data_IF_452624748345
#
_entry.id   IF_452624748345
#
_cell.length_a   1.000
_cell.length_b   1.000
_cell.length_c   1.000
_cell.angle_alpha   90.00
_cell.angle_beta   90.00
_cell.angle_gamma   90.00
#
_symmetry.space_group_name_H-M   'P 1'
#
loop_
_entity.id
_entity.type
_entity.pdbx_description
1 polymer ?
#
# COMPACT_ATOMS: atom_id res chain seq x y z
N UNK A 1 -11.00 33.99 -25.16
CA UNK A 1 -10.39 32.92 -25.02
C UNK A 1 -9.13 34.10 -24.15
N UNK A 2 -8.21 32.91 -23.27
CA UNK A 2 -7.66 33.71 -22.17
C UNK A 2 -7.09 32.03 -21.83
N UNK A 3 -6.38 31.19 -22.52
CA UNK A 3 -4.82 30.44 -22.04
C UNK A 3 -5.02 29.67 -21.17
N UNK A 4 -5.91 28.73 -20.88
CA UNK A 4 -5.30 27.67 -20.11
C UNK A 4 -3.75 27.35 -20.02
N UNK A 5 -3.10 27.90 -19.26
CA UNK A 5 -1.83 27.67 -19.10
C UNK A 5 -1.61 26.14 -18.78
N UNK A 6 -0.76 24.90 -20.38
CA UNK A 6 -0.89 24.07 -19.49
C UNK A 6 0.47 23.92 -18.59
N UNK A 7 -0.24 23.48 -17.10
CA UNK A 7 0.68 23.46 -15.96
C UNK A 7 2.09 23.05 -15.88
N UNK A 8 3.36 23.58 -15.62
CA UNK A 8 4.33 22.60 -15.79
C UNK A 8 4.14 21.06 -15.66
N UNK A 9 5.55 20.50 -16.03
CA UNK A 9 5.41 19.07 -15.08
C UNK A 9 5.89 19.46 -13.77
N UNK A 10 5.05 19.02 -12.72
CA UNK A 10 5.35 18.91 -11.68
C UNK A 10 6.34 17.88 -11.45
N UNK A 11 7.54 18.13 -10.52
CA UNK A 11 8.47 17.24 -10.12
C UNK A 11 7.37 15.51 -9.79
N UNK A 12 7.78 14.39 -10.00
CA UNK A 12 7.55 13.19 -10.12
C UNK A 12 8.14 12.73 -9.11
N UNK A 13 7.63 12.22 -8.06
CA UNK A 13 7.79 11.55 -6.81
C UNK A 13 8.66 10.12 -7.15
N UNK A 14 9.68 10.32 -6.46
CA UNK A 14 10.87 9.08 -6.53
C UNK A 14 11.14 8.39 -5.39
N UNK A 15 11.72 6.96 -5.65
CA UNK A 15 11.90 6.31 -4.72
C UNK A 15 13.43 6.22 -4.68
N UNK A 16 14.08 6.40 -3.09
CA UNK A 16 15.56 6.48 -2.95
C UNK A 16 15.37 5.18 -2.33
N UNK A 17 16.52 4.41 -3.05
CA UNK A 17 17.14 2.91 -2.41
C UNK A 17 18.18 3.09 -1.88
N UNK A 18 18.88 2.28 -0.60
CA UNK A 18 20.23 2.17 0.11
C UNK A 18 19.94 1.30 0.28
N UNK A 19 21.25 0.29 0.86
CA UNK A 19 21.20 -1.30 1.22
C UNK A 19 22.21 -0.85 2.65
N UNK A 20 21.74 -1.43 3.78
CA UNK A 20 23.00 -1.60 4.62
C UNK A 20 22.60 -3.67 4.81
N UNK A 21 23.81 -3.66 4.23
CA UNK A 21 24.27 -5.62 4.57
C UNK A 21 23.67 -6.05 4.02
N UNK A 22 22.15 -6.80 4.19
CA UNK A 22 21.24 -7.57 3.85
C UNK A 22 19.85 -6.94 3.94
N UNK A 23 20.28 -5.61 4.44
CA UNK A 23 19.10 -5.07 4.52
C UNK A 23 18.62 -3.77 3.00
N UNK A 24 17.67 -4.04 2.26
CA UNK A 24 17.32 -3.03 1.64
C UNK A 24 16.14 -1.69 2.20
N UNK A 25 16.19 -0.88 1.63
CA UNK A 25 15.94 0.65 2.42
C UNK A 25 15.20 1.12 1.20
N UNK A 26 13.86 1.66 1.02
CA UNK A 26 13.06 2.78 0.15
C UNK A 26 12.72 3.56 0.95
N UNK A 27 12.79 4.70 0.63
CA UNK A 27 12.68 6.47 1.30
C UNK A 27 11.78 6.89 0.25
N UNK A 28 10.70 7.43 0.03
CA UNK A 28 9.84 7.79 -0.56
C UNK A 28 10.17 9.40 -0.57
N UNK A 29 9.91 9.89 -1.84
CA UNK A 29 10.29 11.45 -1.75
C UNK A 29 9.13 11.93 -2.54
N UNK A 30 8.20 12.63 -1.90
CA UNK A 30 7.45 13.09 -3.15
C UNK A 30 7.12 14.77 -2.42
N UNK A 31 7.90 16.04 -2.58
CA UNK A 31 7.90 17.31 -2.81
C UNK A 31 6.45 17.99 -2.60
N UNK A 32 5.80 17.64 -3.33
CA UNK A 32 4.16 17.30 -4.12
C UNK A 32 3.50 17.11 -2.48
N UNK A 33 3.65 17.04 -1.32
CA UNK A 33 2.88 16.81 -0.23
C UNK A 33 3.12 15.26 0.53
N UNK A 34 3.52 14.89 0.20
CA UNK A 34 4.20 13.33 0.39
C UNK A 34 2.77 12.63 -0.54
N UNK A 35 2.45 12.71 -1.45
CA UNK A 35 1.31 12.09 -2.18
C UNK A 35 2.28 10.42 -3.01
N UNK A 36 1.33 9.44 -2.69
CA UNK A 36 1.58 8.00 -3.56
C UNK A 36 1.55 8.41 -5.20
N UNK A 37 2.05 8.39 -5.69
CA UNK A 37 1.79 8.54 -7.47
C UNK A 37 1.82 7.29 -8.66
N UNK A 38 1.07 7.51 -9.17
CA UNK A 38 0.94 6.31 -10.46
C UNK A 38 2.20 5.65 -10.82
N UNK A 39 3.49 6.84 -10.99
CA UNK A 39 4.71 6.45 -11.31
C UNK A 39 5.59 5.70 -10.27
N UNK A 40 5.43 6.39 -8.49
CA UNK A 40 6.04 5.31 -7.44
C UNK A 40 4.93 4.10 -7.16
N UNK A 41 3.92 4.10 -7.91
CA UNK A 41 3.53 2.46 -7.49
C UNK A 41 3.90 1.88 -8.96
N UNK A 42 4.55 1.89 -9.72
CA UNK A 42 5.35 1.82 -10.91
C UNK A 42 7.17 1.32 -10.71
N UNK A 43 7.51 2.33 -10.01
CA UNK A 43 8.80 2.37 -9.71
C UNK A 43 9.09 1.25 -8.39
N UNK A 44 8.11 1.30 -7.69
CA UNK A 44 8.11 0.25 -5.82
C UNK A 44 7.55 -1.27 -6.94
N UNK A 45 6.67 -1.37 -7.13
CA UNK A 45 6.57 -2.61 -8.26
C UNK A 45 7.85 -3.45 -8.81
N UNK A 46 8.65 -2.25 -9.68
CA UNK A 46 9.60 -2.87 -10.18
C UNK A 46 10.73 -3.36 -8.83
N UNK A 47 10.58 -2.51 -8.21
CA UNK A 47 11.98 -2.62 -6.96
C UNK A 47 11.44 -4.02 -5.85
N UNK A 48 9.81 -4.18 -5.97
CA UNK A 48 9.45 -5.73 -5.52
C UNK A 48 10.38 -6.33 -5.89
N UNK A 49 10.08 -6.95 -7.18
CA UNK A 49 10.71 -7.33 -8.06
C UNK A 49 12.02 -7.81 -8.37
N UNK A 50 12.97 -6.79 -8.43
CA UNK A 50 14.20 -7.03 -8.08
C UNK A 50 14.64 -7.44 -6.55
N UNK A 51 14.11 -7.15 -5.11
CA UNK A 51 14.53 -7.63 -4.02
C UNK A 51 13.90 -9.23 -3.99
N UNK A 52 12.64 -9.08 -4.27
CA UNK A 52 12.47 -10.74 -4.58
C UNK A 52 13.24 -11.66 -5.04
N UNK A 53 14.19 -11.60 -6.30
CA UNK A 53 15.13 -12.05 -7.12
C UNK A 53 16.45 -12.06 -6.24
N UNK A 54 16.97 -10.62 -5.41
CA UNK A 54 17.89 -10.64 -5.20
C UNK A 54 18.10 -11.19 -4.11
N UNK A 55 18.74 -12.58 -3.78
CA UNK A 55 18.84 -13.80 -2.63
C UNK A 55 20.10 -13.26 -1.10
N UNK A 56 20.47 -12.05 -2.01
CA UNK A 56 21.38 -11.27 -1.12
C UNK A 56 20.65 -10.36 -0.21
N UNK A 57 19.61 -9.72 -0.11
CA UNK A 57 18.67 -8.75 0.10
C UNK A 57 17.21 -9.55 0.84
N UNK A 58 17.33 -9.68 2.62
CA UNK A 58 16.42 -10.66 3.23
C UNK A 58 15.86 -9.81 4.28
N UNK A 59 15.70 -8.85 4.66
CA UNK A 59 14.54 -7.73 4.87
C UNK A 59 14.54 -6.58 3.90
N UNK A 60 13.26 -5.70 4.47
CA UNK A 60 13.14 -5.02 3.39
C UNK A 60 12.88 -3.74 4.56
N UNK A 61 13.02 -2.23 4.46
CA UNK A 61 12.55 -1.42 4.98
C UNK A 61 11.84 -0.36 4.42
N UNK A 62 10.59 0.28 4.29
CA UNK A 62 10.12 1.19 3.86
C UNK A 62 9.88 2.52 4.42
N UNK A 63 10.27 3.25 4.52
CA UNK A 63 9.80 5.10 5.52
C UNK A 63 9.76 5.96 4.07
N UNK A 64 9.27 7.36 4.67
CA UNK A 64 9.73 8.46 3.86
C UNK A 64 10.60 9.26 3.93
N UNK A 65 11.10 9.89 3.01
CA UNK A 65 12.43 10.69 2.85
C UNK A 65 12.98 11.95 4.06
N UNK A 66 11.47 12.78 3.68
CA UNK A 66 11.57 13.81 4.31
C UNK A 66 10.43 13.54 5.89
N UNK A 67 11.16 14.23 7.35
CA UNK A 67 10.83 14.00 8.35
C UNK A 67 9.31 14.66 8.16
N UNK A 68 8.28 14.15 9.14
CA UNK A 68 6.89 14.25 9.43
C UNK A 68 6.06 13.29 7.97
N UNK A 69 6.56 13.03 7.31
CA UNK A 69 5.84 12.31 6.18
C UNK A 69 5.75 10.73 5.75
N UNK A 70 5.61 9.88 5.92
CA UNK A 70 5.65 8.79 5.31
C UNK A 70 5.08 8.67 3.98
N UNK A 71 3.98 8.44 3.94
CA UNK A 71 3.47 8.72 2.94
C UNK A 71 1.80 8.93 3.18
N UNK A 72 1.80 10.61 2.44
CA UNK A 72 0.47 11.23 2.93
C UNK A 72 -0.84 10.83 2.99
N UNK A 73 -0.68 10.50 1.22
CA UNK A 73 -2.23 10.18 0.33
C UNK A 73 -1.89 9.50 -0.75
N UNK A 74 -2.49 9.10 -1.78
CA UNK A 74 -2.56 9.05 -3.37
C UNK A 74 -3.34 10.14 -3.17
N UNK A 75 -2.25 10.62 -4.55
CA UNK A 75 -2.80 12.11 -5.01
C UNK A 75 -4.31 12.94 -5.59
N UNK A 76 -4.32 13.26 -4.98
CA UNK A 76 -6.06 13.79 -4.71
C UNK A 76 -6.34 14.34 -6.70
N UNK A 77 -5.79 14.50 -7.09
CA UNK A 77 -6.43 14.92 -8.20
C UNK A 77 -6.28 14.08 -9.23
N UNK A 78 -5.40 12.93 -9.36
CA UNK A 78 -6.22 11.37 -9.92
C UNK A 78 -6.94 10.34 -9.31
N UNK A 79 -7.54 10.88 -8.16
CA UNK A 79 -8.77 10.52 -7.49
C UNK A 79 -10.38 11.39 -8.07
N UNK A 80 -10.42 12.64 -8.17
CA UNK A 80 -11.04 13.65 -8.49
C UNK A 80 -11.20 13.25 -9.64
N UNK A 81 -10.86 12.62 -10.68
CA UNK A 81 -11.83 12.14 -11.88
C UNK A 81 -12.28 10.50 -11.97
N UNK A 82 -12.00 10.28 -10.98
CA UNK A 82 -12.82 8.85 -10.01
C UNK A 82 -14.15 9.34 -9.28
N UNK A 83 -14.04 9.92 -8.30
CA UNK A 83 -14.96 9.91 -7.56
C UNK A 83 -16.39 10.79 -8.00
N UNK A 84 -16.11 11.85 -8.71
CA UNK A 84 -17.22 12.64 -9.11
C UNK A 84 -18.10 11.99 -10.01
N UNK A 85 -17.82 10.94 -10.89
CA UNK A 85 -18.83 9.37 -12.19
C UNK A 85 -19.15 9.13 -10.64
N UNK A 86 -18.59 8.39 -9.31
CA UNK A 86 -19.22 7.30 -8.30
C UNK A 86 -20.31 8.32 -7.56
N UNK A 87 -20.18 9.61 -6.87
CA UNK A 87 -21.24 10.10 -6.21
C UNK A 87 -21.96 10.96 -7.21
N UNK A 88 -22.68 10.73 -8.39
CA UNK A 88 -23.26 10.99 -10.04
C UNK A 88 -24.39 9.43 -9.64
N UNK A 89 -23.74 8.37 -9.45
CA UNK A 89 -24.82 7.19 -9.64
C UNK A 89 -25.70 7.01 -8.41
N UNK A 90 -26.98 7.33 -9.24
CA UNK A 90 -28.11 7.31 -8.23
C UNK A 90 -29.40 6.17 -8.23
N UNK A 91 -28.85 5.26 -8.95
CA UNK A 91 -29.49 3.85 -9.40
C UNK A 91 -28.69 2.58 -9.35
N UNK A 92 -30.18 1.63 -8.43
CA UNK A 92 -29.18 0.42 -8.68
C UNK A 92 -29.33 -0.54 -9.96
N UNK A 93 -29.64 -0.27 -11.02
CA UNK A 93 -29.78 -0.47 -12.15
C UNK A 93 -27.99 -0.40 -12.79
N UNK A 94 -27.68 0.74 -12.78
CA UNK A 94 -26.48 1.32 -13.09
C UNK A 94 -25.34 1.11 -12.64
N UNK A 95 -25.19 0.65 -11.13
CA UNK A 95 -24.79 -0.33 -10.17
C UNK A 95 -24.39 -1.41 -10.58
N UNK A 96 -25.73 -1.78 -10.73
CA UNK A 96 -25.75 -3.52 -11.02
C UNK A 96 -25.04 -3.51 -12.32
N UNK A 97 -25.23 -2.61 -13.59
CA UNK A 97 -24.50 -2.62 -14.84
C UNK A 97 -22.81 -2.49 -14.77
N UNK A 98 -22.57 -1.46 -14.07
CA UNK A 98 -21.06 -1.06 -13.45
C UNK A 98 -20.56 -2.27 -12.91
N UNK A 99 -21.05 -2.88 -11.51
CA UNK A 99 -20.70 -4.41 -11.20
C UNK A 99 -20.23 -5.45 -11.87
N UNK A 100 -21.11 -5.49 -13.05
CA UNK A 100 -21.09 -6.51 -13.53
C UNK A 100 -19.85 -6.37 -14.96
N UNK A 101 -19.27 -4.99 -15.13
CA UNK A 101 -18.80 -4.56 -15.99
C UNK A 101 -17.32 -4.45 -15.61
N UNK A 102 -17.45 -3.78 -14.09
CA UNK A 102 -16.25 -4.09 -13.23
C UNK A 102 -15.43 -5.31 -12.86
N UNK A 103 -16.43 -6.14 -12.60
CA UNK A 103 -16.10 -7.75 -12.56
C UNK A 103 -15.68 -8.61 -13.82
N UNK A 104 -15.91 -8.22 -15.20
CA UNK A 104 -15.40 -8.58 -16.14
C UNK A 104 -14.38 -8.15 -16.56
N UNK A 105 -14.14 -6.94 -16.29
CA UNK A 105 -12.81 -5.91 -16.19
C UNK A 105 -11.76 -6.47 -15.42
N UNK A 106 -12.12 -6.74 -14.45
CA UNK A 106 -11.34 -7.34 -13.26
C UNK A 106 -10.70 -9.19 -13.59
N UNK A 107 -11.90 -9.52 -13.51
CA UNK A 107 -11.59 -11.03 -14.50
C UNK A 107 -10.57 -10.99 -15.69
N UNK A 108 -10.68 -10.22 -16.22
CA UNK A 108 -10.19 -10.00 -17.18
C UNK A 108 -8.35 -9.63 -17.62
N UNK A 109 -8.32 -8.49 -16.49
CA UNK A 109 -7.03 -8.12 -16.09
C UNK A 109 -6.46 -8.70 -14.69
N UNK A 110 -7.12 -9.53 -14.36
CA UNK A 110 -6.63 -10.97 -13.56
C UNK A 110 -5.98 -11.39 -14.16
N UNK A 111 -6.50 -12.23 -15.44
CA UNK A 111 -6.24 -13.36 -16.06
C UNK A 111 -5.07 -12.45 -17.05
N UNK A 112 -4.77 -11.55 -17.90
CA UNK A 112 -4.05 -10.66 -18.48
C UNK A 112 -3.08 -10.22 -17.56
N UNK A 113 -3.12 -10.13 -16.33
CA UNK A 113 -2.11 -9.93 -15.43
C UNK A 113 -0.71 -11.24 -15.35
N UNK A 114 -1.40 -12.54 -15.90
CA UNK A 114 -0.76 -13.67 -15.62
C UNK A 114 -0.08 -13.88 -17.28
N UNK A 115 0.21 -12.64 -17.96
CA UNK A 115 0.99 -12.28 -19.69
C UNK A 115 1.46 -10.88 -19.27
N UNK A 116 2.51 -10.97 -18.68
CA UNK A 116 3.23 -9.51 -18.45
C UNK A 116 3.72 -8.84 -20.08
N UNK A 117 3.81 -9.09 -21.15
CA UNK A 117 3.85 -8.05 -22.49
C UNK A 117 2.03 -8.16 -22.44
N UNK A 118 1.35 -8.67 -22.50
CA UNK A 118 -0.13 -8.12 -23.03
C UNK A 118 -0.62 -6.92 -22.02
N UNK A 119 -0.07 -7.34 -20.49
CA UNK A 119 -0.43 -6.25 -19.60
C UNK A 119 -0.04 -5.09 -19.69
N UNK A 120 1.27 -5.12 -20.00
CA UNK A 120 1.98 -3.40 -20.56
C UNK A 120 1.48 -2.64 -21.66
N UNK A 121 1.29 -3.66 -22.79
CA UNK A 121 0.14 -2.88 -24.24
C UNK A 121 -1.02 -2.43 -23.54
N UNK A 122 -1.74 -3.37 -23.05
CA UNK A 122 -3.26 -2.58 -22.09
C UNK A 122 -2.78 -1.33 -21.64
N UNK A 123 -2.03 -1.65 -20.37
CA UNK A 123 -1.71 -0.43 -19.73
C UNK A 123 -0.92 0.79 -20.46
N UNK A 124 -0.34 0.82 -21.24
CA UNK A 124 -0.08 1.42 -21.92
C UNK A 124 -1.27 2.66 -22.81
N UNK A 125 -2.29 1.55 -23.97
CA UNK A 125 -3.09 1.84 -24.43
C UNK A 125 -4.36 2.22 -23.49
N UNK A 126 -4.40 2.40 -21.92
CA UNK A 126 -5.52 2.92 -20.87
C UNK A 126 -5.17 4.17 -20.53
N UNK A 127 -4.01 4.52 -20.67
CA UNK A 127 -4.25 5.77 -20.02
C UNK A 127 -4.84 6.60 -20.39
N UNK A 128 -4.93 8.16 -18.77
CA UNK A 128 -6.00 9.31 -19.02
C UNK A 128 -7.37 8.66 -19.26
N UNK A 129 -7.78 7.63 -19.30
CA UNK A 129 -8.70 6.95 -19.04
C UNK A 129 -9.91 6.43 -17.73
N UNK A 130 -10.56 6.21 -17.51
CA UNK A 130 -11.52 5.54 -16.28
C UNK A 130 -11.05 4.02 -16.31
N UNK A 131 -10.76 3.50 -16.84
CA UNK A 131 -9.86 1.95 -16.88
C UNK A 131 -8.33 2.00 -16.36
N UNK A 132 -7.70 3.33 -16.90
CA UNK A 132 -6.14 3.39 -15.95
C UNK A 132 -6.10 3.34 -14.37
N UNK A 133 -6.75 4.47 -14.14
CA UNK A 133 -7.30 4.01 -12.43
C UNK A 133 -7.86 3.27 -11.71
N UNK A 134 -8.41 2.10 -12.63
CA UNK A 134 -8.52 0.98 -11.89
C UNK A 134 -7.73 0.08 -12.02
N UNK A 135 -6.90 0.15 -13.48
CA UNK A 135 -5.37 -1.12 -13.38
C UNK A 135 -4.54 -0.12 -12.45
N UNK A 136 -4.62 1.10 -12.22
CA UNK A 136 -3.29 1.59 -10.96
C UNK A 136 -3.63 0.71 -9.60
N UNK A 137 -4.78 0.75 -9.63
CA UNK A 137 -5.40 -0.16 -8.25
C UNK A 137 -5.50 -1.16 -8.04
N UNK A 138 -5.48 -1.91 -9.21
CA UNK A 138 -5.26 -3.55 -9.47
C UNK A 138 -3.70 -3.64 -9.78
N UNK A 139 -3.05 -2.96 -9.91
CA UNK A 139 -1.43 -2.94 -9.89
C UNK A 139 -0.97 -3.04 -8.50
N UNK A 140 -1.58 -1.61 -8.11
CA UNK A 140 -1.17 -1.61 -6.68
C UNK A 140 -1.84 -2.40 -5.47
N UNK A 141 -2.89 -3.02 -5.64
CA UNK A 141 -3.39 -4.02 -4.81
C UNK A 141 -2.78 -5.88 -4.99
N UNK A 142 -2.11 -5.85 -6.56
CA UNK A 142 -1.18 -7.14 -6.41
C UNK A 142 0.02 -6.92 -6.15
N UNK A 143 0.94 -5.64 -6.07
CA UNK A 143 2.35 -5.69 -5.70
C UNK A 143 2.37 -5.86 -3.80
N UNK A 144 1.39 -4.98 -3.18
CA UNK A 144 1.14 -5.32 -2.19
C UNK A 144 0.38 -6.64 -1.42
N UNK A 145 -0.42 -7.55 -2.32
CA UNK A 145 -0.49 -8.89 -2.33
C UNK A 145 0.51 -9.43 -2.24
N UNK A 146 1.41 -9.27 -3.26
CA UNK A 146 2.88 -10.35 -3.28
C UNK A 146 3.46 -10.33 -2.15
N UNK A 147 3.56 -8.22 -1.38
CA UNK A 147 4.56 -8.32 -0.19
C UNK A 147 4.12 -9.54 0.98
N UNK A 148 2.71 -9.73 0.90
CA UNK A 148 2.67 -10.91 2.33
C UNK A 148 3.00 -12.36 1.72
N UNK A 149 3.27 -12.50 0.28
CA UNK A 149 3.84 -13.72 0.18
C UNK A 149 5.31 -14.14 -0.41
N UNK A 150 5.94 -13.18 -0.72
CA UNK A 150 7.53 -13.08 -0.70
C UNK A 150 8.23 -13.57 0.57
N UNK A 151 9.35 -14.35 0.31
CA UNK A 151 10.29 -15.00 1.33
C UNK A 151 10.95 -14.24 1.91
N UNK A 152 10.30 -12.35 2.21
CA UNK A 152 11.58 -11.55 3.00
C UNK A 152 10.47 -10.72 3.85
N UNK A 153 10.67 -10.04 5.00
CA UNK A 153 10.28 -9.41 5.60
C UNK A 153 10.32 -7.90 5.37
N UNK A 154 9.06 -7.35 5.91
CA UNK A 154 8.95 -5.64 4.89
C UNK A 154 8.46 -4.99 6.49
N UNK A 155 9.62 -4.19 6.76
CA UNK A 155 9.31 -2.92 7.86
C UNK A 155 8.85 -1.78 6.94
N UNK A 156 7.47 -1.67 7.42
CA UNK A 156 7.83 0.09 7.71
C UNK A 156 7.65 0.92 8.70
N UNK A 157 8.32 1.50 8.49
CA UNK A 157 8.99 2.23 9.58
C UNK A 157 8.47 4.04 9.12
N UNK A 158 7.59 4.48 10.07
CA UNK A 158 6.33 5.27 10.13
C UNK A 158 6.78 6.64 10.55
N UNK A 159 7.65 6.89 9.61
CA UNK A 159 8.10 8.59 9.99
C UNK A 159 7.08 9.70 10.34
N UNK A 160 5.98 10.14 10.32
CA UNK A 160 5.48 10.79 9.64
C UNK A 160 3.92 10.39 9.27
N UNK A 161 3.03 11.19 9.06
CA UNK A 161 1.88 10.85 8.47
C UNK A 161 1.45 10.00 7.12
N UNK A 162 0.84 9.00 7.54
CA UNK A 162 0.40 7.42 6.43
C UNK A 162 -1.10 7.35 6.39
N UNK A 163 -1.55 8.33 5.69
CA UNK A 163 -3.04 8.22 5.35
C UNK A 163 -3.54 7.76 3.67
N UNK A 164 -4.88 7.05 4.06
CA UNK A 164 -5.09 6.12 2.43
C UNK A 164 -4.60 5.09 1.85
N UNK A 165 -3.75 5.47 0.29
CA UNK A 165 -2.70 4.71 -0.21
C UNK A 165 -1.45 4.60 0.91
N UNK A 166 -0.91 5.47 1.99
CA UNK A 166 0.17 5.58 2.60
C UNK A 166 -0.13 4.18 3.60
N UNK A 167 -1.88 4.24 4.06
CA UNK A 167 -1.98 3.32 5.04
C UNK A 167 -2.07 1.89 4.78
N UNK A 168 -2.35 2.32 3.51
CA UNK A 168 -2.68 0.35 2.47
C UNK A 168 -1.15 -0.09 2.77
N UNK A 169 -0.33 0.67 2.15
CA UNK A 169 1.34 0.67 1.94
C UNK A 169 1.62 -0.34 3.76
N UNK A 170 1.54 0.61 4.43
CA UNK A 170 2.04 0.23 5.93
C UNK A 170 1.01 -1.14 6.70
N UNK A 171 -0.19 -1.02 6.44
CA UNK A 171 -0.83 -2.26 6.31
C UNK A 171 -0.57 -3.68 6.22
N UNK A 172 0.30 -3.25 4.68
CA UNK A 172 0.80 -4.72 3.68
C UNK A 172 2.15 -5.18 3.95
N UNK A 173 2.88 -4.19 4.77
CA UNK A 173 3.99 -4.68 5.88
C UNK A 173 4.25 -5.74 6.84
N UNK A 174 4.70 -6.07 7.21
CA UNK A 174 5.13 -7.32 7.81
C UNK A 174 4.44 -6.87 9.61
N UNK A 175 5.74 -6.03 9.56
CA UNK A 175 5.75 -4.65 10.75
C UNK A 175 5.83 -3.48 10.74
N UNK A 176 5.14 -2.47 11.32
CA UNK A 176 5.28 -1.52 10.99
C UNK A 176 5.38 -0.92 13.04
N UNK A 177 6.77 0.15 12.35
CA UNK A 177 7.28 0.95 13.79
C UNK A 177 6.79 2.17 13.23
N UNK A 178 5.44 2.78 14.39
CA UNK A 178 5.57 4.82 14.11
C UNK A 178 5.96 5.15 15.00
N UNK A 179 6.25 6.37 14.66
CA UNK A 179 7.28 7.60 15.49
C UNK A 179 6.06 8.14 16.30
N UNK A 180 6.50 8.68 17.80
CA UNK A 180 5.43 9.26 18.10
C UNK A 180 5.96 11.13 17.86
N UNK A 181 4.63 11.53 17.70
CA UNK A 181 4.84 12.85 17.07
C UNK A 181 3.16 13.43 16.90
N UNK A 182 3.24 14.20 16.24
CA UNK A 182 1.74 14.88 15.27
C UNK A 182 1.66 14.31 13.95
N UNK A 183 1.42 13.34 14.22
CA UNK A 183 1.75 12.34 13.27
C UNK A 183 0.24 11.20 13.19
N UNK A 184 -0.71 10.76 12.28
CA UNK A 184 -2.12 10.28 11.90
C UNK A 184 -1.69 9.34 11.21
N UNK A 185 -2.22 8.14 11.64
CA UNK A 185 -2.66 7.08 10.37
C UNK A 185 -3.95 6.45 10.28
N UNK A 186 -4.45 6.53 9.41
CA UNK A 186 -5.78 6.16 8.74
C UNK A 186 -5.88 6.31 7.26
N UNK A 187 -7.20 5.49 7.22
CA UNK A 187 -8.21 5.19 5.45
C UNK A 187 -9.21 6.13 5.51
N UNK A 188 -8.86 7.44 5.68
CA UNK A 188 -10.23 8.38 5.09
C UNK A 188 -10.93 8.46 3.89
N UNK A 189 -10.52 7.01 3.04
CA UNK A 189 -11.03 6.99 1.75
C UNK A 189 -12.64 7.13 1.78
N UNK A 190 -13.14 6.81 2.39
CA UNK A 190 -14.89 6.57 2.46
C UNK A 190 -15.10 8.08 2.68
N UNK A 191 -15.08 9.05 3.35
CA UNK A 191 -15.11 10.27 3.51
C UNK A 191 -15.71 10.82 2.14
N UNK A 192 -14.27 10.15 0.99
CA UNK A 192 -14.45 10.88 -0.15
C UNK A 192 -15.15 9.86 -1.12
N UNK A 193 -16.18 8.77 -1.02
CA UNK A 193 -17.16 8.30 -1.64
C UNK A 193 -16.18 7.06 -2.15
N UNK A 194 -15.13 7.09 -1.63
CA UNK A 194 -13.88 5.79 -2.52
C UNK A 194 -13.99 4.89 -1.28
N UNK A 195 -13.40 3.66 -1.51
CA UNK A 195 -12.83 2.80 -0.99
C UNK A 195 -11.66 1.86 -0.76
N UNK A 196 -11.19 1.82 -0.02
CA UNK A 196 -9.28 1.61 0.91
C UNK A 196 -9.48 0.36 -0.68
N UNK A 197 -9.39 0.57 -1.47
CA UNK A 197 -9.26 -0.44 -2.79
C UNK A 197 -7.79 -0.99 -2.80
N UNK A 198 -6.77 -0.71 -2.33
CA UNK A 198 -5.65 -1.60 -2.60
C UNK A 198 -5.14 -2.87 -1.74
N UNK A 199 -6.86 -3.12 -0.87
CA UNK A 199 -6.41 -3.81 0.05
C UNK A 199 -6.68 -3.74 1.37
N UNK A 200 -6.70 -2.18 2.00
CA UNK A 200 -6.49 -1.57 3.21
C UNK A 200 -7.72 -1.64 4.27
N UNK A 201 -9.39 -1.71 3.20
CA UNK A 201 -9.87 -2.76 4.09
C UNK A 201 -9.99 -4.06 4.63
N UNK A 202 -9.42 -4.87 3.93
CA UNK A 202 -8.83 -6.14 3.98
C UNK A 202 -8.23 -6.52 5.26
N UNK A 203 -7.00 -5.65 5.42
CA UNK A 203 -6.12 -6.18 6.22
C UNK A 203 -6.28 -4.99 7.40
N UNK A 204 -6.95 -3.83 7.36
CA UNK A 204 -7.30 -3.59 8.70
C UNK A 204 -8.46 -4.58 9.20
N UNK A 205 -9.26 -5.12 8.22
CA UNK A 205 -10.19 -6.27 9.34
C UNK A 205 -9.82 -7.29 9.89
N UNK A 206 -7.84 -7.54 9.71
CA UNK A 206 -7.53 -9.20 10.07
C UNK A 206 -6.74 -8.77 10.92
N UNK A 207 -6.30 -7.22 11.29
CA UNK A 207 -5.80 -7.37 12.34
C UNK A 207 -6.34 -6.50 13.38
N UNK A 208 -7.96 -5.81 13.36
CA UNK A 208 -8.47 -5.23 14.55
C UNK A 208 -9.74 -5.45 14.59
N UNK A 209 -10.53 -6.96 14.00
CA UNK A 209 -11.20 -7.40 13.35
C UNK A 209 -12.37 -6.30 12.71
N UNK A 210 -13.82 -7.32 12.13
CA UNK A 210 -14.23 -6.83 11.58
C UNK A 210 -15.48 -5.40 11.71
N UNK A 211 -15.91 -4.94 12.60
CA UNK A 211 -16.10 -4.46 13.67
C UNK A 211 -15.68 -3.01 13.67
N UNK A 212 -14.27 -3.24 14.21
CA UNK A 212 -13.53 -1.83 14.36
C UNK A 212 -13.14 -1.37 13.05
N UNK A 213 -12.75 -2.38 12.40
CA UNK A 213 -12.23 -2.06 10.83
C UNK A 213 -13.07 -0.97 10.20
N UNK A 214 -15.10 -1.56 10.08
CA UNK A 214 -16.06 -0.86 9.32
C UNK A 214 -15.95 0.40 10.04
N UNK A 215 -15.95 0.71 10.99
CA UNK A 215 -16.06 1.77 12.34
C UNK A 215 -15.30 3.03 11.46
N UNK A 216 -13.96 2.63 12.03
CA UNK A 216 -13.06 3.37 11.75
C UNK A 216 -12.56 3.55 10.11
N UNK A 217 -12.65 2.71 9.68
CA UNK A 217 -13.40 3.29 7.94
C UNK A 217 -14.18 4.43 7.27
N UNK A 218 -15.42 3.70 8.18
CA UNK A 218 -16.48 4.78 7.35
C UNK A 218 -16.74 5.98 8.01
N UNK A 219 -15.93 6.04 9.57
CA UNK A 219 -15.84 7.27 9.88
C UNK A 219 -14.17 8.06 9.65
N UNK A 220 -13.72 7.48 9.11
CA UNK A 220 -12.41 8.66 8.37
C UNK A 220 -11.83 8.32 9.07
N UNK A 221 -11.51 7.70 10.41
CA UNK A 221 -10.61 8.35 12.59
C UNK A 221 -9.55 7.83 11.75
N UNK A 222 -8.44 8.74 12.25
CA UNK A 222 -7.26 8.77 12.50
C UNK A 222 -6.54 8.66 13.77
N UNK A 223 -4.99 8.01 14.34
CA UNK A 223 -4.89 7.31 15.08
C UNK A 223 -3.61 8.21 15.31
N UNK A 224 -3.01 8.45 16.38
CA UNK A 224 -1.61 8.81 16.72
C UNK A 224 -1.05 7.50 17.04
N UNK A 225 0.03 7.70 16.89
CA UNK A 225 1.05 6.07 17.66
C UNK A 225 0.69 5.07 18.34
N UNK A 226 0.48 6.08 19.76
CA UNK A 226 0.33 5.29 21.20
C UNK A 226 -1.39 4.71 20.67
N UNK A 227 -2.49 5.35 20.29
CA UNK A 227 -3.59 4.89 19.86
C UNK A 227 -3.48 3.67 18.68
N UNK A 228 -2.99 3.85 18.17
CA UNK A 228 -2.49 2.93 16.82
C UNK A 228 -1.93 1.90 17.18
N UNK A 229 -0.94 1.69 18.20
CA UNK A 229 -0.40 0.16 18.97
C UNK A 229 -1.90 -0.09 19.42
N UNK A 230 -2.31 0.54 20.52
CA UNK A 230 -3.72 0.10 21.19
C UNK A 230 -4.46 -0.64 20.44
N UNK A 231 -4.99 0.28 19.60
CA UNK A 231 -5.81 -0.53 18.01
C UNK A 231 -5.25 -1.92 17.80
N UNK A 232 -3.76 -2.31 18.19
CA UNK A 232 -3.48 -3.54 17.14
C UNK A 232 -2.62 -3.11 15.85
N UNK A 233 -3.22 -1.74 14.95
CA UNK A 233 -2.86 -1.61 13.62
C UNK A 233 -1.45 -1.36 13.37
N UNK A 234 -0.65 -0.92 14.59
CA UNK A 234 0.91 -1.11 13.93
C UNK A 234 1.79 -1.94 15.65
N UNK A 235 2.33 -2.70 15.31
CA UNK A 235 3.78 -3.40 15.47
C UNK A 235 4.10 -2.74 17.51
N UNK A 236 4.70 -1.65 17.18
CA UNK A 236 4.86 -0.61 18.48
C UNK A 236 5.12 0.91 18.22
N UNK A 237 4.70 1.76 18.78
CA UNK A 237 5.10 3.38 18.61
C UNK A 237 6.32 3.55 19.75
N UNK A 238 6.99 3.83 18.68
CA UNK A 238 8.75 4.52 19.04
C UNK A 238 8.99 5.87 19.21
N UNK A 239 10.28 6.12 19.76
CA UNK A 239 10.65 7.92 19.70
C UNK A 239 10.97 8.01 18.40
N UNK A 240 10.67 9.34 18.01
CA UNK A 240 10.44 9.91 16.58
C UNK A 240 12.46 9.88 15.97
N UNK A 241 13.58 10.46 16.83
CA UNK A 241 14.54 9.80 16.84
C UNK A 241 15.06 8.38 16.69
N UNK A 242 14.60 7.48 17.44
CA UNK A 242 15.04 6.25 17.64
C UNK A 242 14.49 5.10 16.33
N UNK A 243 12.91 5.50 15.66
CA UNK A 243 12.61 4.65 14.48
C UNK A 243 13.53 4.26 13.52
N UNK A 244 14.74 4.82 13.23
CA UNK A 244 15.03 4.33 11.98
C UNK A 244 16.31 3.38 12.55
N UNK A 245 16.62 3.61 13.49
CA UNK A 245 17.46 2.69 14.84
C UNK A 245 17.10 1.21 15.02
N UNK A 246 15.65 1.17 15.53
CA UNK A 246 14.67 0.14 15.81
C UNK A 246 14.17 -0.57 14.72
N UNK A 247 13.92 -0.18 13.31
CA UNK A 247 13.32 -0.53 12.35
C UNK A 247 14.77 -1.56 11.44
N UNK A 248 15.95 -0.92 11.71
CA UNK A 248 17.02 -1.49 11.32
C UNK A 248 17.33 -2.37 12.18
N UNK A 249 17.61 -2.29 13.09
CA UNK A 249 18.28 -3.52 14.36
C UNK A 249 17.07 -4.95 14.72
N UNK A 250 15.34 -4.33 13.56
CA UNK A 250 14.55 -5.66 13.82
C UNK A 250 14.94 -6.45 12.82
N UNK A 251 14.94 -5.51 11.60
CA UNK A 251 15.78 -5.64 10.05
C UNK A 251 16.49 -6.82 10.09
N UNK A 252 17.97 -6.33 10.91
CA UNK A 252 18.98 -7.05 10.77
C UNK A 252 18.82 -8.24 11.86
N UNK A 253 18.00 -8.16 12.75
CA UNK A 253 17.55 -9.47 13.71
C UNK A 253 17.28 -10.59 12.64
N UNK A 254 15.86 -10.04 11.93
CA UNK A 254 14.94 -10.98 11.12
C UNK A 254 16.03 -11.52 9.96
N UNK A 255 16.96 -10.74 9.00
CA UNK A 255 18.00 -11.17 8.21
C UNK A 255 19.08 -11.86 8.59
N UNK A 256 19.10 -12.13 9.88
CA UNK A 256 20.18 -12.99 10.37
C UNK A 256 19.67 -14.44 10.73
N UNK A 257 18.13 -14.32 10.22
CA UNK A 257 17.85 -16.03 10.89
C UNK A 257 17.37 -16.46 9.37
N UNK A 258 17.17 -18.19 9.58
CA UNK A 258 16.88 -18.51 8.93
C UNK A 258 16.26 -18.96 7.58
N UNK A 259 16.25 -18.54 6.52
CA UNK A 259 15.45 -17.72 5.33
C UNK A 259 14.32 -18.55 4.99
N UNK A 260 14.13 -20.08 4.77
CA UNK A 260 13.04 -20.75 4.53
C UNK A 260 12.22 -20.60 6.02
N UNK A 261 12.46 -20.07 7.00
CA UNK A 261 11.99 -20.61 8.13
C UNK A 261 11.39 -18.85 8.45
N UNK A 262 11.66 -18.30 8.02
CA UNK A 262 11.38 -16.30 7.24
C UNK A 262 9.99 -16.75 7.14
N UNK A 263 10.10 -17.32 5.61
CA UNK A 263 9.75 -17.45 4.45
C UNK A 263 8.37 -18.69 4.56
N UNK A 264 8.35 -18.87 5.38
CA UNK A 264 7.45 -20.25 5.82
C UNK A 264 6.11 -20.07 6.58
N UNK A 265 7.05 -19.39 7.90
CA UNK A 265 6.21 -18.18 8.82
C UNK A 265 4.95 -17.08 8.08
N UNK A 266 5.89 -16.65 7.05
CA UNK A 266 5.06 -15.33 6.59
C UNK A 266 4.07 -16.45 5.28
N UNK A 267 4.08 -17.41 5.13
CA UNK A 267 3.48 -18.25 4.09
C UNK A 267 2.33 -18.75 4.51
N UNK A 268 2.45 -19.01 5.95
CA UNK A 268 1.55 -20.18 7.05
C UNK A 268 0.49 -18.90 7.29
N UNK A 269 0.87 -18.14 8.11
CA UNK A 269 -0.18 -16.90 8.76
C UNK A 269 -0.85 -16.48 7.35
N UNK A 270 -0.16 -16.19 6.20
CA UNK A 270 -0.92 -14.83 5.38
C UNK A 270 -2.08 -16.07 4.25
N UNK A 271 -1.54 -17.43 4.44
CA UNK A 271 -2.49 -18.42 3.77
C UNK A 271 -3.46 -19.00 4.76
N UNK A 272 -3.11 -19.69 5.86
CA UNK A 272 -3.44 -20.30 6.18
C UNK A 272 -4.48 -19.80 7.18
N UNK A 273 -4.94 -18.19 7.06
CA UNK A 273 -6.30 -16.99 8.00
C UNK A 273 -7.19 -17.46 6.73
N UNK A 274 -6.88 -17.96 5.77
CA UNK A 274 -7.97 -17.75 4.70
C UNK A 274 -8.71 -19.37 4.32
N UNK A 275 -8.03 -20.32 4.98
CA UNK A 275 -8.73 -21.66 5.18
C UNK A 275 -9.38 -22.34 7.02
N UNK A 276 -10.19 -23.25 6.61
CA UNK A 276 -10.24 -23.71 7.86
C UNK A 276 -9.36 -24.43 8.57
N UNK A 277 -9.46 -24.63 9.74
CA UNK A 277 -7.78 -24.77 10.34
C UNK A 277 -7.43 -25.92 10.10
N UNK A 278 -7.94 -27.23 9.64
CA UNK A 278 -7.29 -28.65 9.77
C UNK A 278 -6.48 -28.41 8.57
N UNK A 279 -7.14 -27.85 7.32
CA UNK A 279 -6.12 -27.34 5.97
C UNK A 279 -5.67 -26.09 6.17
N UNK A 280 -5.59 -25.49 7.71
CA UNK A 280 -4.02 -24.62 7.76
C UNK A 280 -3.17 -24.88 8.59
N UNK A 281 -2.85 -26.44 8.88
CA UNK A 281 -2.06 -26.88 9.59
C UNK A 281 -1.49 -27.85 8.85
N UNK A 282 -1.85 -28.20 7.59
CA UNK A 282 -1.30 -28.79 6.44
C UNK A 282 -0.38 -28.68 5.90
#
# INVERSE_FOLDING_TARGET
MSNTAISEPREQGTIHTRREGRVAIAEFDNPDGGFFTSHMVQELDRLTLEWENDKSIRAIIITGKNAGTFITHYSPYELSATSSQVKNCKTSAEVKRMRKLTRVITRFTHWLAKCPPLYRILDVAARGSSIDALLAVNQFHRMLTRWQSMDKVIIAAINGHSMGGGCEIALACDFRLMARGDYSLGLPEAIAGIMPGAGGSQRMARLIGANKAIEYILTGRFFNADEAEQAGLISRAVDENTLMEEALGLAQQLAGQAPLSVAAVKRSIHQGIEKPMGQALE
#
